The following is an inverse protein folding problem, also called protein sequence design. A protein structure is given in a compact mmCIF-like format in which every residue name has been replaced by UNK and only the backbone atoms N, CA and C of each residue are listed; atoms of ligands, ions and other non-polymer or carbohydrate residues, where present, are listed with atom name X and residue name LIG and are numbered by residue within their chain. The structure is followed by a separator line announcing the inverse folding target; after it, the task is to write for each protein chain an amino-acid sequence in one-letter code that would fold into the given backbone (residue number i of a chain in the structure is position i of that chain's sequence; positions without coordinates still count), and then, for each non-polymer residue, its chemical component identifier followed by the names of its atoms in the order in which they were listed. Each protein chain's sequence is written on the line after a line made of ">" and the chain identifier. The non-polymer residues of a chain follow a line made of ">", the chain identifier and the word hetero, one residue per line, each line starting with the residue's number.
data_IF_064904486298
#
_entry.id   IF_064904486298
#
_cell.length_a   1.000
_cell.length_b   1.000
_cell.length_c   1.000
_cell.angle_alpha   90.00
_cell.angle_beta   90.00
_cell.angle_gamma   90.00
#
_symmetry.space_group_name_H-M   'P 1'
#
loop_
_entity.id
_entity.type
_entity.pdbx_description
1 polymer ?
#
# COMPACT_ATOMS: atom_id res chain seq x y z
N UNK A 1 -27.20 38.33 38.22
CA UNK A 1 -25.67 38.45 37.88
C UNK A 1 -25.24 37.04 37.92
N UNK A 2 -24.47 36.65 36.48
CA UNK A 2 -24.03 35.22 36.94
C UNK A 2 -22.93 34.95 37.55
N UNK A 3 -22.98 34.59 38.21
CA UNK A 3 -21.89 34.31 39.66
C UNK A 3 -20.92 33.17 39.30
N UNK A 4 -20.06 34.09 38.77
CA UNK A 4 -18.72 33.40 37.79
C UNK A 4 -17.92 32.66 38.90
N UNK A 5 -18.48 32.64 40.12
CA UNK A 5 -17.44 32.25 41.10
C UNK A 5 -18.09 30.87 41.59
N UNK A 6 -19.19 30.55 41.30
CA UNK A 6 -20.07 28.80 41.14
C UNK A 6 -19.74 28.45 40.21
N UNK A 7 -19.88 28.70 39.17
CA UNK A 7 -19.07 28.08 37.89
C UNK A 7 -17.98 27.92 37.58
N UNK A 8 -16.93 28.42 38.76
CA UNK A 8 -15.47 28.09 38.30
C UNK A 8 -15.27 27.36 39.66
N UNK A 9 -15.89 27.31 40.64
CA UNK A 9 -15.88 26.50 41.76
C UNK A 9 -16.25 25.04 41.53
N UNK A 10 -17.26 24.80 40.38
CA UNK A 10 -17.50 23.70 39.52
C UNK A 10 -16.90 23.08 38.90
N UNK A 11 -16.11 24.04 38.00
CA UNK A 11 -15.16 23.52 37.13
C UNK A 11 -14.05 23.13 37.83
N UNK A 12 -13.35 23.72 39.04
CA UNK A 12 -12.15 23.17 39.46
C UNK A 12 -11.97 22.31 40.48
N UNK A 13 -13.74 21.17 40.54
CA UNK A 13 -13.84 20.10 41.40
C UNK A 13 -13.00 18.73 40.40
N UNK A 14 -12.04 17.96 41.00
CA UNK A 14 -11.26 17.27 40.11
C UNK A 14 -12.16 16.39 39.28
N UNK A 15 -13.28 16.10 40.19
CA UNK A 15 -14.16 15.19 39.12
C UNK A 15 -14.71 15.57 37.87
N UNK A 16 -14.46 16.99 37.80
CA UNK A 16 -15.32 17.86 36.73
C UNK A 16 -13.96 18.23 35.77
N UNK A 17 -13.07 18.06 36.19
CA UNK A 17 -11.61 18.23 35.57
C UNK A 17 -11.12 16.91 34.85
N UNK A 18 -11.65 15.75 35.11
CA UNK A 18 -11.53 14.68 34.75
C UNK A 18 -12.31 13.88 34.09
N UNK A 19 -13.70 14.57 34.18
CA UNK A 19 -14.94 14.45 33.76
C UNK A 19 -14.85 15.00 32.08
N UNK A 20 -14.38 15.98 32.02
CA UNK A 20 -14.20 16.49 30.71
C UNK A 20 -12.97 16.70 29.94
N UNK A 21 -11.77 15.85 30.87
CA UNK A 21 -10.39 15.55 30.18
C UNK A 21 -10.75 14.58 29.48
N UNK A 22 -11.46 13.15 29.82
CA UNK A 22 -12.12 12.10 29.49
C UNK A 22 -12.79 12.51 28.15
N UNK A 23 -13.53 13.30 28.69
CA UNK A 23 -14.79 13.64 27.16
C UNK A 23 -14.00 14.44 26.57
N UNK A 24 -13.28 15.15 26.70
CA UNK A 24 -12.22 15.67 25.31
C UNK A 24 -11.33 14.93 24.42
N UNK A 25 -10.48 13.49 25.70
CA UNK A 25 -9.94 12.96 25.14
C UNK A 25 -10.70 11.76 24.03
N UNK A 26 -11.34 11.31 24.49
CA UNK A 26 -12.53 10.83 23.98
C UNK A 26 -13.13 11.51 22.19
N UNK A 27 -13.87 12.67 22.66
CA UNK A 27 -14.04 13.85 21.49
C UNK A 27 -12.71 13.50 20.40
N UNK A 28 -11.37 13.91 21.25
CA UNK A 28 -10.10 13.97 20.27
C UNK A 28 -10.08 12.77 19.74
N UNK A 29 -10.17 11.46 20.20
CA UNK A 29 -9.88 10.33 19.66
C UNK A 29 -10.96 9.86 18.82
N UNK A 30 -11.88 10.12 18.54
CA UNK A 30 -12.95 10.09 18.34
C UNK A 30 -13.11 10.93 16.59
N UNK A 31 -12.42 12.22 17.19
CA UNK A 31 -12.86 12.79 16.06
C UNK A 31 -10.92 12.86 15.25
N UNK A 32 -9.95 11.90 16.05
CA UNK A 32 -8.64 11.71 15.40
C UNK A 32 -8.93 10.40 14.08
N UNK A 33 -9.66 9.55 14.74
CA UNK A 33 -10.02 8.15 13.83
C UNK A 33 -11.14 8.49 12.92
N UNK A 34 -11.76 9.60 13.04
CA UNK A 34 -12.46 10.10 11.48
C UNK A 34 -11.82 10.99 10.76
N UNK A 35 -10.45 10.68 10.81
CA UNK A 35 -9.04 11.09 10.10
C UNK A 35 -8.83 10.48 8.84
N UNK A 36 -9.37 10.26 7.70
CA UNK A 36 -8.71 9.16 6.84
C UNK A 36 -9.80 8.66 5.79
N UNK A 37 -10.85 9.08 5.73
CA UNK A 37 -12.37 8.60 4.69
C UNK A 37 -12.87 9.77 3.67
N UNK A 38 -13.45 9.81 2.40
CA UNK A 38 -13.93 10.72 2.15
C UNK A 38 -15.28 11.40 2.91
N UNK A 39 -15.76 10.26 3.28
CA UNK A 39 -16.74 10.33 4.27
C UNK A 39 -16.91 11.40 5.38
N UNK A 40 -15.49 11.33 5.82
CA UNK A 40 -14.90 12.42 6.38
C UNK A 40 -15.62 14.02 6.34
N UNK A 41 -15.21 14.30 4.89
CA UNK A 41 -15.65 15.68 4.50
C UNK A 41 -16.91 15.64 4.47
N UNK A 42 -17.80 14.68 4.22
CA UNK A 42 -19.31 14.65 4.59
C UNK A 42 -20.12 14.81 5.41
N UNK A 43 -19.29 14.03 6.70
CA UNK A 43 -19.42 14.43 7.98
C UNK A 43 -19.06 15.63 8.79
N UNK A 44 -18.37 16.24 8.26
CA UNK A 44 -17.41 17.63 8.80
C UNK A 44 -18.59 18.56 8.48
N UNK A 45 -19.49 18.10 7.14
CA UNK A 45 -19.83 19.00 5.77
C UNK A 45 -21.24 19.42 6.57
N UNK A 46 -21.99 17.99 7.34
CA UNK A 46 -23.00 18.24 7.66
C UNK A 46 -23.24 18.31 9.25
N UNK A 47 -21.90 18.09 9.76
CA UNK A 47 -21.78 18.64 11.43
C UNK A 47 -21.58 20.29 11.30
N UNK A 48 -20.84 20.63 10.13
CA UNK A 48 -20.71 22.61 10.34
C UNK A 48 -22.27 23.17 10.01
N UNK A 49 -22.70 22.03 8.86
CA UNK A 49 -24.33 23.00 8.42
C UNK A 49 -25.24 22.79 10.20
N UNK A 50 -24.87 21.50 10.48
CA UNK A 50 -25.91 21.65 11.69
C UNK A 50 -26.01 22.58 12.92
N UNK A 51 -24.52 22.94 13.10
CA UNK A 51 -24.06 23.52 13.89
C UNK A 51 -24.44 24.97 13.51
N UNK A 52 -23.81 25.02 12.06
CA UNK A 52 -24.12 26.50 11.80
C UNK A 52 -25.37 27.05 12.08
N UNK A 53 -26.44 26.29 11.79
CA UNK A 53 -28.08 26.48 11.28
C UNK A 53 -28.96 26.37 12.74
N UNK A 54 -27.99 25.37 14.03
CA UNK A 54 -28.22 25.96 15.15
C UNK A 54 -27.57 26.95 15.84
N UNK A 55 -26.73 27.67 15.50
CA UNK A 55 -26.40 28.78 16.24
C UNK A 55 -27.07 29.78 15.71
N UNK A 56 -27.42 30.37 13.92
CA UNK A 56 -27.99 31.09 13.50
C UNK A 56 -29.02 30.82 14.14
N UNK A 57 -30.04 30.18 14.52
CA UNK A 57 -31.53 29.44 14.89
C UNK A 57 -31.73 30.74 16.03
N UNK A 58 -30.31 30.22 16.74
CA UNK A 58 -30.58 30.65 18.16
C UNK A 58 -29.96 32.36 18.36
N UNK A 59 -29.48 32.89 17.43
CA UNK A 59 -28.98 34.49 17.41
C UNK A 59 -30.28 35.17 17.01
N UNK A 60 -30.75 34.41 15.86
CA UNK A 60 -32.26 35.41 15.07
C UNK A 60 -33.58 34.91 16.02
N UNK A 61 -33.23 34.28 16.96
CA UNK A 61 -34.36 33.75 17.76
C UNK A 61 -35.43 33.06 17.33
N UNK A 62 -35.19 32.19 16.28
CA UNK A 62 -36.37 31.63 15.55
C UNK A 62 -36.30 30.34 16.06
N UNK A 63 -37.49 30.74 16.79
CA UNK A 63 -38.62 29.56 17.71
C UNK A 63 -39.12 28.86 16.95
N UNK A 64 -39.77 28.57 15.68
CA UNK A 64 -40.34 27.31 14.57
C UNK A 64 -38.78 26.55 14.15
N UNK A 65 -38.06 27.29 14.31
CA UNK A 65 -36.94 26.46 13.79
C UNK A 65 -36.24 25.96 14.75
N UNK A 66 -36.14 26.18 15.62
CA UNK A 66 -35.62 25.92 17.26
C UNK A 66 -36.55 24.38 17.89
N UNK A 67 -37.86 24.72 17.93
CA UNK A 67 -39.07 24.03 17.76
C UNK A 67 -38.37 22.26 16.71
N UNK A 68 -38.19 23.05 15.64
CA UNK A 68 -38.26 21.93 14.85
C UNK A 68 -36.84 21.08 14.72
N UNK A 69 -35.59 21.87 15.18
CA UNK A 69 -34.49 20.93 15.70
C UNK A 69 -34.52 20.14 16.56
N UNK A 70 -35.11 20.66 17.98
CA UNK A 70 -35.28 19.86 19.16
C UNK A 70 -36.38 18.77 18.40
N UNK A 71 -37.29 18.75 18.35
CA UNK A 71 -37.98 17.47 17.32
C UNK A 71 -36.82 16.25 16.40
N UNK A 72 -36.15 16.48 15.80
CA UNK A 72 -35.62 16.30 14.89
C UNK A 72 -34.54 15.52 15.95
N UNK A 73 -33.83 16.00 16.91
CA UNK A 73 -32.78 15.48 18.07
C UNK A 73 -32.71 13.90 18.00
N UNK A 74 -33.57 13.95 19.10
CA UNK A 74 -33.92 12.04 18.95
C UNK A 74 -34.23 11.00 17.90
N UNK A 75 -34.60 11.76 16.66
CA UNK A 75 -35.11 10.97 15.14
C UNK A 75 -33.81 10.92 15.01
N UNK A 76 -32.81 11.84 14.78
CA UNK A 76 -31.39 11.69 14.28
C UNK A 76 -30.00 11.01 15.32
N UNK A 77 -30.59 10.61 16.31
CA UNK A 77 -29.91 9.38 17.13
C UNK A 77 -29.93 7.98 16.81
N UNK A 78 -31.26 8.24 16.05
CA UNK A 78 -32.04 6.82 15.68
C UNK A 78 -31.21 6.80 14.40
N UNK A 79 -31.56 7.29 13.90
CA UNK A 79 -31.38 7.75 11.82
C UNK A 79 -29.85 7.39 11.43
N UNK A 80 -28.59 8.31 12.18
CA UNK A 80 -27.33 8.01 11.96
C UNK A 80 -26.77 6.16 12.24
N UNK A 81 -26.92 5.36 13.71
CA UNK A 81 -26.36 4.24 13.48
C UNK A 81 -27.04 3.32 11.94
N UNK A 82 -28.34 4.08 11.73
CA UNK A 82 -29.02 2.91 10.71
C UNK A 82 -28.23 3.13 9.40
N UNK A 83 -28.14 4.78 9.22
CA UNK A 83 -27.38 4.73 8.05
C UNK A 83 -25.94 4.48 7.94
N UNK A 84 -25.16 4.79 8.86
CA UNK A 84 -23.94 4.34 9.14
C UNK A 84 -23.82 2.67 9.55
N UNK A 85 -24.64 2.12 9.68
CA UNK A 85 -24.79 0.48 9.66
C UNK A 85 -23.45 -0.28 9.02
N UNK A 86 -23.32 0.01 7.56
CA UNK A 86 -22.31 -0.64 7.13
C UNK A 86 -20.86 -0.19 7.49
N UNK A 87 -20.82 0.97 7.58
CA UNK A 87 -19.61 1.94 8.69
C UNK A 87 -19.07 1.18 10.17
N UNK A 88 -20.28 1.27 10.53
CA UNK A 88 -20.01 0.38 11.79
C UNK A 88 -19.90 -0.77 11.85
N UNK A 89 -19.70 -1.43 11.16
CA UNK A 89 -20.09 -2.93 11.04
C UNK A 89 -18.78 -3.31 10.39
N UNK A 90 -17.98 -2.59 9.10
CA UNK A 90 -16.87 -2.55 8.92
C UNK A 90 -15.61 -2.30 9.66
N UNK A 91 -15.95 -1.46 10.92
CA UNK A 91 -15.32 -0.97 11.58
C UNK A 91 -14.49 -1.96 12.18
N UNK A 92 -16.20 -2.59 13.19
CA UNK A 92 -15.93 -3.66 14.15
C UNK A 92 -15.39 -4.90 13.74
N UNK A 93 -15.45 -5.07 12.22
CA UNK A 93 -14.92 -5.99 11.53
C UNK A 93 -13.58 -5.77 11.41
N UNK A 94 -12.67 -4.80 11.27
CA UNK A 94 -10.98 -4.46 11.21
C UNK A 94 -11.15 -4.41 12.74
N UNK A 95 -11.48 -4.05 13.66
CA UNK A 95 -11.11 -4.35 15.26
C UNK A 95 -11.31 -5.81 15.50
N UNK A 96 -12.36 -6.32 14.94
CA UNK A 96 -12.14 -7.86 15.30
C UNK A 96 -10.96 -8.75 14.51
N UNK A 97 -10.76 -8.27 13.49
CA UNK A 97 -9.18 -8.75 12.87
C UNK A 97 -7.61 -7.58 13.55
N UNK A 98 -8.13 -7.30 14.33
CA UNK A 98 -7.15 -6.15 14.72
C UNK A 98 -6.31 -6.70 16.27
N UNK A 99 -6.67 -8.30 16.30
CA UNK A 99 -5.82 -9.20 17.21
C UNK A 99 -4.47 -9.22 16.99
N UNK A 100 -4.24 -9.17 15.33
CA UNK A 100 -2.63 -8.70 14.94
C UNK A 100 -1.76 -7.87 15.26
N UNK A 101 -2.47 -6.43 15.39
CA UNK A 101 -2.38 -5.14 15.70
C UNK A 101 -1.34 -4.62 16.86
N UNK A 102 -2.74 -5.56 17.78
CA UNK A 102 -1.91 -5.80 19.44
C UNK A 102 -0.39 -6.29 19.59
N UNK A 103 0.15 -6.30 18.64
CA UNK A 103 1.35 -7.09 18.86
C UNK A 103 2.53 -6.42 19.05
N UNK A 104 2.50 -5.09 18.54
CA UNK A 104 3.62 -3.73 18.61
C UNK A 104 2.99 -2.67 18.34
N UNK A 105 3.03 -1.45 19.76
CA UNK A 105 3.06 -0.07 19.32
C UNK A 105 3.67 0.93 19.19
N UNK A 106 5.14 0.22 18.92
CA UNK A 106 6.36 0.74 18.12
C UNK A 106 6.69 0.52 16.32
N UNK A 107 6.41 1.78 15.59
CA UNK A 107 7.34 1.40 14.36
C UNK A 107 8.84 0.86 14.24
N UNK A 108 9.01 -0.73 14.20
CA UNK A 108 9.97 -1.39 14.56
C UNK A 108 10.87 -1.22 13.57
N UNK A 109 11.92 -1.24 13.41
CA UNK A 109 13.31 -1.15 12.31
C UNK A 109 12.65 -2.31 11.11
N UNK A 110 11.34 -3.48 12.08
CA UNK A 110 11.49 -4.32 10.85
C UNK A 110 10.78 -3.69 9.76
N UNK A 111 9.04 -3.07 10.08
CA UNK A 111 8.04 -2.66 9.00
C UNK A 111 8.74 -2.14 8.04
N UNK A 112 9.53 -1.09 8.09
CA UNK A 112 10.83 -0.21 7.25
C UNK A 112 11.18 -1.22 6.35
N UNK A 113 11.85 -1.71 6.80
CA UNK A 113 12.56 -3.36 6.18
C UNK A 113 11.44 -3.94 5.27
N UNK A 114 11.08 -4.39 5.53
CA UNK A 114 9.44 -4.95 5.04
C UNK A 114 8.87 -4.87 3.76
N UNK A 115 8.87 -2.99 4.38
CA UNK A 115 8.01 -2.26 3.42
C UNK A 115 9.31 -2.08 1.97
N UNK A 116 10.24 -2.50 2.66
CA UNK A 116 11.50 -2.13 1.06
C UNK A 116 11.64 -3.05 0.56
N UNK A 117 11.42 -4.28 1.21
CA UNK A 117 11.50 -5.79 0.40
C UNK A 117 10.03 -5.73 -0.29
N UNK A 118 9.25 -5.32 0.19
CA UNK A 118 7.82 -5.02 -0.77
C UNK A 118 8.20 -4.26 -2.35
N UNK A 119 8.62 -2.63 -1.99
CA UNK A 119 8.89 -2.05 -3.01
C UNK A 119 10.06 -2.70 -4.09
N UNK A 120 10.94 -3.57 -3.40
CA UNK A 120 11.87 -4.36 -4.28
C UNK A 120 11.21 -5.18 -5.01
N UNK A 121 10.47 -6.00 -4.37
CA UNK A 121 9.78 -7.36 -5.51
C UNK A 121 9.09 -6.62 -6.47
N UNK A 122 8.22 -5.53 -5.87
CA UNK A 122 7.18 -4.59 -6.89
C UNK A 122 8.01 -4.29 -8.47
N UNK A 123 8.90 -3.61 -7.91
CA UNK A 123 9.78 -3.21 -8.86
C UNK A 123 10.59 -3.95 -9.64
N UNK A 124 10.81 -5.18 -9.33
CA UNK A 124 11.30 -6.02 -10.51
C UNK A 124 9.99 -7.17 -10.91
N UNK A 125 9.13 -7.14 -10.68
CA UNK A 125 7.83 -7.63 -11.15
C UNK A 125 7.60 -6.74 -12.14
N UNK A 126 7.26 -5.32 -12.01
CA UNK A 126 7.27 -4.19 -12.93
C UNK A 126 7.84 -4.44 -13.95
N UNK A 127 9.02 -4.03 -13.70
CA UNK A 127 10.49 -4.16 -14.92
C UNK A 127 10.08 -5.41 -15.71
N UNK A 128 9.88 -7.03 -15.00
CA UNK A 128 9.71 -7.96 -16.07
C UNK A 128 8.53 -7.92 -16.62
N UNK A 129 7.38 -7.91 -16.02
CA UNK A 129 6.41 -7.76 -16.98
C UNK A 129 6.17 -6.54 -18.13
N UNK A 130 7.04 -5.93 -17.73
CA UNK A 130 6.92 -4.34 -18.57
C UNK A 130 7.92 -4.76 -19.78
N UNK A 131 8.94 -5.64 -19.94
CA UNK A 131 9.77 -6.36 -20.79
C UNK A 131 9.07 -7.14 -21.54
N UNK A 132 8.36 -7.72 -21.05
CA UNK A 132 6.99 -8.97 -21.63
C UNK A 132 5.92 -8.16 -22.54
N UNK A 133 6.16 -6.98 -22.30
CA UNK A 133 4.59 -6.25 -22.32
C UNK A 133 3.21 -6.90 -21.92
N UNK A 134 3.39 -7.46 -20.72
CA UNK A 134 2.28 -7.98 -19.71
C UNK A 134 1.60 -6.94 -19.03
N UNK A 135 0.26 -6.72 -19.19
CA UNK A 135 -0.06 -5.71 -18.16
C UNK A 135 -0.54 -5.84 -16.83
N UNK A 136 -0.28 -5.37 -16.01
CA UNK A 136 -0.41 -5.34 -14.56
C UNK A 136 -0.61 -4.31 -13.91
N UNK A 137 -1.33 -3.98 -12.92
CA UNK A 137 -2.32 -2.93 -12.17
C UNK A 137 -1.68 -3.61 -10.32
N UNK A 138 -1.27 -2.98 -9.84
CA UNK A 138 -0.58 -3.38 -8.46
C UNK A 138 -0.99 -2.49 -7.34
N UNK A 139 -1.84 -2.27 -6.50
CA UNK A 139 -2.36 -1.62 -5.59
C UNK A 139 -1.32 -1.85 -4.46
N UNK A 140 -0.42 -0.96 -3.59
CA UNK A 140 0.08 -0.70 -2.54
C UNK A 140 -1.23 0.07 -1.73
N UNK A 141 -1.38 -0.76 -0.59
CA UNK A 141 -2.18 -0.12 0.87
C UNK A 141 -1.34 0.83 1.40
N UNK A 142 -2.07 1.79 2.09
CA UNK A 142 -1.10 2.52 2.87
C UNK A 142 -2.05 2.40 4.21
N UNK A 143 -2.24 4.34 4.65
CA UNK A 143 -3.10 4.20 5.91
C UNK A 143 -4.55 3.61 5.99
N UNK A 144 -5.15 4.42 4.22
CA UNK A 144 -6.58 4.18 4.49
C UNK A 144 -6.43 2.49 3.56
N UNK A 145 -7.61 1.73 4.34
CA UNK A 145 -7.87 0.31 4.15
C UNK A 145 -8.89 0.27 2.72
N UNK A 146 -8.47 -0.64 2.29
CA UNK A 146 -9.11 -1.19 1.13
C UNK A 146 -9.45 -2.63 1.11
N UNK A 147 -9.96 -3.11 1.93
CA UNK A 147 -10.97 -4.23 2.24
C UNK A 147 -12.17 -4.43 1.63
N UNK A 148 -12.54 -2.89 0.97
CA UNK A 148 -14.27 -3.04 0.18
C UNK A 148 -13.91 -3.53 -1.34
N UNK A 149 -12.70 -3.34 -1.59
CA UNK A 149 -12.03 -3.76 -2.99
C UNK A 149 -11.82 -5.29 -2.85
N UNK A 150 -11.14 -5.44 -1.58
CA UNK A 150 -10.20 -6.83 -1.94
C UNK A 150 -11.38 -7.99 -1.55
N UNK A 151 -12.42 -7.30 -1.04
CA UNK A 151 -14.08 -8.65 -0.63
C UNK A 151 -14.76 -9.30 -1.82
N UNK A 152 -14.26 -7.87 -2.65
CA UNK A 152 -14.72 -8.50 -4.80
C UNK A 152 -13.92 -9.18 -5.53
N UNK A 153 -13.04 -9.26 -4.66
CA UNK A 153 -11.87 -9.80 -5.88
C UNK A 153 -11.76 -11.83 -5.21
N UNK A 154 -10.84 -12.04 -5.62
CA UNK A 154 -9.87 -13.82 -5.72
C UNK A 154 -9.34 -13.58 -4.49
N UNK A 155 -9.71 -14.32 -3.16
CA UNK A 155 -8.55 -14.01 -1.62
C UNK A 155 -7.60 -14.92 -2.12
N UNK A 156 -6.26 -14.12 -1.66
CA UNK A 156 -5.26 -14.95 -2.02
C UNK A 156 -4.26 -15.20 -0.69
N UNK A 157 -4.28 -14.22 -0.32
CA UNK A 157 -3.45 -14.28 1.41
C UNK A 157 -2.27 -14.71 1.27
N UNK A 158 -1.09 -14.45 0.49
CA UNK A 158 -0.26 -14.96 0.17
C UNK A 158 0.89 -13.93 0.37
N UNK A 159 2.27 -14.34 0.58
CA UNK A 159 3.93 -13.60 0.73
C UNK A 159 3.80 -13.25 -0.07
N UNK A 160 4.11 -11.56 -0.74
CA UNK A 160 4.38 -11.36 -1.90
C UNK A 160 6.03 -11.75 -2.04
N UNK A 161 5.96 -11.94 -3.29
CA UNK A 161 6.73 -12.56 -4.17
C UNK A 161 6.95 -11.89 -5.64
N UNK A 162 8.12 -11.75 -5.96
CA UNK A 162 7.89 -11.29 -8.03
C UNK A 162 7.47 -12.31 -8.62
N UNK A 163 8.11 -13.29 -8.40
CA UNK A 163 6.99 -14.59 -9.09
C UNK A 163 5.96 -15.38 -9.17
N UNK A 164 5.13 -14.42 -8.24
CA UNK A 164 3.64 -14.73 -7.91
C UNK A 164 3.40 -13.43 -9.04
N UNK A 165 3.70 -12.15 -8.53
CA UNK A 165 3.04 -10.92 -9.24
C UNK A 165 2.98 -11.99 -10.98
N UNK A 166 4.38 -12.11 -11.36
CA UNK A 166 4.39 -12.21 -12.70
C UNK A 166 3.44 -13.33 -12.80
N UNK A 167 3.09 -14.66 -12.47
CA UNK A 167 2.51 -15.54 -12.44
C UNK A 167 0.71 -14.62 -12.76
N UNK A 168 0.26 -13.62 -11.64
CA UNK A 168 -0.69 -13.72 -11.45
C UNK A 168 -1.26 -12.54 -13.01
N UNK A 169 -0.16 -11.69 -12.85
CA UNK A 169 -0.40 -11.37 -14.82
C UNK A 169 0.08 -11.93 -15.89
N UNK A 170 0.62 -13.06 -16.00
CA UNK A 170 0.51 -14.01 -16.78
C UNK A 170 -0.98 -13.33 -17.82
N UNK A 171 -0.44 -13.84 -19.06
CA UNK A 171 -2.06 -13.43 -19.94
C UNK A 171 -2.55 -14.91 -19.77
N UNK A 172 -3.82 -14.37 -20.29
CA UNK A 172 -4.84 -15.56 -20.21
C UNK A 172 -5.17 -16.37 -18.79
N UNK A 173 -4.52 -15.86 -17.83
CA UNK A 173 -4.72 -16.27 -15.92
C UNK A 173 -6.21 -15.86 -16.00
N UNK A 174 -6.74 -16.57 -14.62
CA UNK A 174 -7.99 -16.06 -13.99
C UNK A 174 -7.73 -14.99 -13.56
N UNK A 175 -6.39 -14.71 -13.19
CA UNK A 175 -6.18 -13.79 -12.26
C UNK A 175 -5.77 -12.47 -13.00
N UNK A 176 -5.49 -12.86 -13.92
CA UNK A 176 -4.36 -11.30 -14.84
C UNK A 176 -5.23 -10.47 -15.41
N UNK A 177 -6.99 -10.26 -15.03
CA UNK A 177 -7.92 -9.18 -15.65
C UNK A 177 -7.80 -8.16 -13.86
N UNK A 178 -7.85 -7.34 -14.21
CA UNK A 178 -8.06 -6.12 -13.39
C UNK A 178 -7.04 -5.83 -12.13
N UNK A 179 -7.26 -5.83 -11.16
CA UNK A 179 -6.20 -4.99 -9.75
C UNK A 179 -5.61 -6.52 -9.07
N UNK A 180 -4.61 -6.39 -8.60
CA UNK A 180 -4.03 -7.02 -7.40
C UNK A 180 -3.82 -6.11 -6.30
N UNK A 181 -4.60 -5.85 -4.62
CA UNK A 181 -3.73 -5.65 -3.38
C UNK A 181 -2.66 -6.13 -2.80
N UNK A 182 -2.02 -5.45 -2.44
CA UNK A 182 -0.47 -5.52 -1.43
C UNK A 182 -0.81 -4.52 -0.47
N UNK A 183 -1.16 -5.25 1.04
CA UNK A 183 -0.95 -4.58 2.41
C UNK A 183 0.28 -4.92 2.83
N UNK A 184 1.05 -4.51 3.32
CA UNK A 184 2.59 -4.86 3.94
C UNK A 184 3.48 -5.59 3.04
N UNK A 185 3.89 -7.11 3.47
CA UNK A 185 4.46 -7.50 2.32
C UNK A 185 3.60 -8.66 2.04
N UNK A 186 2.25 -8.74 2.07
CA UNK A 186 1.07 -9.79 1.74
C UNK A 186 0.47 -9.83 0.32
N UNK A 187 0.01 -10.44 -0.35
CA UNK A 187 -1.10 -10.24 -1.38
C UNK A 187 -2.35 -10.43 -1.04
N UNK A 188 -3.08 -9.52 -0.81
CA UNK A 188 -4.58 -10.21 0.22
C UNK A 188 -5.71 -10.36 -0.76
N UNK A 189 -5.57 -9.78 -2.27
CA UNK A 189 -6.53 -10.16 -2.91
C UNK A 189 -6.47 -10.07 -4.50
N UNK A 190 -6.23 -10.93 -5.79
CA UNK A 190 -6.60 -10.26 -6.51
C UNK A 190 -7.33 -10.40 -7.91
N UNK A 191 -7.24 -9.72 -9.09
CA UNK A 191 -8.47 -9.89 -9.88
C UNK A 191 -9.77 -9.21 -8.84
N UNK A 192 -9.25 -8.10 -8.64
CA UNK A 192 -10.07 -6.92 -7.81
C UNK A 192 -10.54 -6.20 -9.28
N UNK A 193 -11.65 -5.59 -8.57
CA UNK A 193 -12.54 -4.50 -9.89
C UNK A 193 -11.89 -3.23 -8.73
N UNK A 194 -11.73 -1.78 -9.48
CA UNK A 194 -11.47 -0.83 -9.34
C UNK A 194 -12.32 0.42 -9.56
N UNK A 195 -12.74 1.45 -9.21
CA UNK A 195 -13.60 2.34 -9.76
C UNK A 195 -12.46 2.65 -10.79
N UNK A 196 -13.16 3.25 -11.61
CA UNK A 196 -12.64 3.55 -12.85
C UNK A 196 -12.39 5.83 -12.91
N UNK A 197 -11.48 6.96 -13.21
CA UNK A 197 -11.96 7.74 -12.97
C UNK A 197 -12.23 8.32 -14.12
N UNK A 198 -13.43 9.35 -14.25
CA UNK A 198 -14.32 9.85 -15.03
C UNK A 198 -13.30 11.73 -15.89
N UNK A 199 -12.37 11.20 -14.81
CA UNK A 199 -11.78 12.95 -15.05
C UNK A 199 -11.11 12.46 -16.68
N UNK A 200 -12.10 13.50 -17.27
CA UNK A 200 -11.16 13.46 -19.01
C UNK A 200 -10.01 14.37 -19.21
N UNK A 201 -9.62 15.31 -18.13
CA UNK A 201 -8.22 16.01 -18.54
C UNK A 201 -7.10 14.54 -18.24
N UNK A 202 -7.15 13.64 -17.36
CA UNK A 202 -6.65 12.59 -18.14
C UNK A 202 -6.90 11.44 -18.43
N UNK A 203 -7.95 11.32 -19.21
CA UNK A 203 -8.22 10.23 -20.04
C UNK A 203 -7.74 10.22 -21.60
N UNK A 204 -7.15 11.05 -21.80
CA UNK A 204 -6.46 11.37 -23.34
C UNK A 204 -5.81 10.04 -23.80
N UNK A 205 -5.98 9.11 -24.23
CA UNK A 205 -5.26 8.21 -24.52
C UNK A 205 -4.58 6.98 -23.29
N UNK A 206 -5.83 6.73 -22.47
CA UNK A 206 -5.49 5.65 -21.55
C UNK A 206 -5.89 4.46 -21.39
N UNK A 207 -5.55 3.09 -21.02
CA UNK A 207 -6.23 1.95 -20.87
C UNK A 207 -7.12 1.88 -19.88
N UNK A 208 -8.17 1.14 -19.78
CA UNK A 208 -8.75 -0.02 -18.36
C UNK A 208 -7.82 0.74 -16.99
N UNK A 209 -6.78 -0.20 -17.18
CA UNK A 209 -6.14 -0.51 -15.99
C UNK A 209 -4.91 1.50 -14.96
N UNK A 210 -5.23 1.75 -16.27
CA UNK A 210 -4.40 3.27 -16.16
C UNK A 210 -5.61 4.45 -15.37
N UNK A 211 -7.06 4.11 -15.65
CA UNK A 211 -8.25 4.83 -15.35
C UNK A 211 -8.73 4.38 -14.03
N UNK A 212 -8.40 2.85 -13.24
CA UNK A 212 -9.04 2.27 -12.73
C UNK A 212 -7.48 2.64 -11.17
N UNK A 213 -5.90 2.59 -11.65
CA UNK A 213 -4.96 3.04 -11.30
C UNK A 213 -5.60 4.94 -10.58
N UNK A 214 -5.78 5.71 -11.20
CA UNK A 214 -6.23 6.74 -11.04
C UNK A 214 -7.38 7.25 -9.65
N UNK A 215 -8.45 6.29 -10.24
CA UNK A 215 -9.70 6.07 -9.48
C UNK A 215 -9.62 5.64 -8.51
N UNK A 216 -8.82 4.19 -8.21
CA UNK A 216 -8.92 3.87 -6.94
C UNK A 216 -7.58 5.03 -6.01
N UNK A 217 -6.79 5.88 -6.66
CA UNK A 217 -6.06 7.04 -6.10
C UNK A 217 -7.14 8.30 -5.75
N UNK A 218 -8.38 8.21 -6.48
CA UNK A 218 -8.69 9.45 -6.16
C UNK A 218 -9.58 9.51 -4.91
N UNK A 219 -9.62 8.02 -4.74
CA UNK A 219 -10.73 7.56 -3.47
C UNK A 219 -9.93 7.17 -1.90
N UNK A 220 -9.04 7.29 -2.62
CA UNK A 220 -7.92 6.21 -1.35
C UNK A 220 -6.06 7.28 -1.07
N UNK A 221 -5.33 7.44 -0.37
CA UNK A 221 -3.99 7.49 -0.17
C UNK A 221 -3.16 6.48 -1.13
N UNK A 222 -3.50 5.46 -1.29
CA UNK A 222 -3.03 4.29 -2.11
C UNK A 222 -1.94 4.53 -2.92
N UNK A 223 -1.23 3.78 -3.48
CA UNK A 223 -0.16 3.56 -4.52
C UNK A 223 -0.63 2.72 -5.87
N UNK A 224 -0.55 3.30 -7.08
CA UNK A 224 -1.05 2.08 -7.70
C UNK A 224 0.19 2.18 -9.17
N UNK A 225 0.46 1.25 -8.78
CA UNK A 225 1.68 0.80 -10.48
C UNK A 225 1.10 0.04 -10.79
N UNK A 226 1.46 0.52 -12.24
CA UNK A 226 0.29 0.17 -13.38
C UNK A 226 1.78 -0.03 -14.77
N UNK A 227 1.59 -1.09 -15.06
CA UNK A 227 2.39 -1.67 -16.65
C UNK A 227 1.11 -1.56 -17.94
N UNK A 228 1.54 -1.28 -18.69
CA UNK A 228 0.91 -0.91 -20.02
C UNK A 228 1.06 -2.29 -20.96
N UNK A 229 -0.03 -2.81 -21.01
CA UNK A 229 -0.21 -4.03 -22.29
C UNK A 229 0.45 -3.68 -23.71
N UNK A 230 0.25 -2.41 -24.02
CA UNK A 230 0.36 -1.82 -25.10
C UNK A 230 1.78 -1.44 -25.48
N UNK A 231 2.36 -0.91 -24.49
CA UNK A 231 3.61 -0.19 -24.81
C UNK A 231 4.82 -0.60 -23.81
N UNK A 232 4.09 -1.66 -22.93
CA UNK A 232 5.43 -1.75 -21.82
C UNK A 232 5.31 -0.77 -20.72
N UNK A 233 5.14 0.30 -20.88
CA UNK A 233 5.88 1.31 -20.38
C UNK A 233 4.82 1.39 -18.49
N UNK A 234 6.05 1.71 -17.58
CA UNK A 234 5.41 1.69 -16.50
C UNK A 234 5.05 2.98 -15.92
N UNK A 235 3.84 3.24 -15.53
CA UNK A 235 3.38 4.63 -14.51
C UNK A 235 2.82 3.97 -12.95
N UNK A 236 3.01 5.08 -12.20
CA UNK A 236 2.45 5.24 -10.78
C UNK A 236 1.61 6.10 -10.93
N UNK A 237 0.08 5.63 -10.12
CA UNK A 237 -1.02 6.87 -10.09
C UNK A 237 -1.27 6.84 -8.14
N UNK A 238 -0.94 8.00 -7.89
CA UNK A 238 -1.06 8.57 -6.64
C UNK A 238 -1.58 9.82 -6.76
N UNK A 239 -2.43 10.33 -5.51
CA UNK A 239 -3.53 10.82 -5.53
C UNK A 239 -3.74 11.47 -6.93
N UNK A 240 -4.88 10.59 -7.54
CA UNK A 240 -5.51 10.70 -8.83
C UNK A 240 -4.70 11.27 -9.70
N UNK A 241 -3.37 11.83 -9.95
CA UNK A 241 -2.18 11.72 -10.71
C UNK A 241 -1.19 11.00 -11.40
N UNK A 242 -1.06 10.90 -12.63
CA UNK A 242 -0.11 9.93 -12.95
C UNK A 242 0.94 10.19 -13.51
N UNK A 243 1.79 9.49 -12.94
CA UNK A 243 3.59 9.72 -13.46
C UNK A 243 4.19 8.70 -14.16
N UNK A 244 4.24 8.50 -15.45
CA UNK A 244 4.19 8.13 -16.45
C UNK A 244 5.71 7.67 -17.26
N UNK A 245 6.17 6.86 -17.80
CA UNK A 245 7.48 6.39 -18.62
C UNK A 245 8.05 6.19 -17.18
N UNK A 246 8.31 5.69 -16.49
CA UNK A 246 9.33 5.35 -15.41
C UNK A 246 10.06 3.87 -15.63
N UNK A 247 11.29 4.24 -15.54
CA UNK A 247 12.31 2.85 -15.60
C UNK A 247 12.33 2.24 -14.30
N UNK A 248 13.41 1.66 -14.04
CA UNK A 248 13.40 0.52 -13.03
C UNK A 248 13.72 1.20 -11.87
N UNK A 249 15.19 1.97 -12.09
CA UNK A 249 15.59 2.61 -10.93
C UNK A 249 14.60 4.19 -10.26
N UNK A 250 14.03 4.90 -11.45
CA UNK A 250 13.41 6.01 -11.19
C UNK A 250 11.53 5.08 -10.67
N UNK A 251 11.06 4.11 -10.80
CA UNK A 251 10.03 3.47 -10.44
C UNK A 251 10.54 3.21 -8.84
N UNK A 252 11.57 2.73 -8.29
CA UNK A 252 12.28 2.36 -6.79
C UNK A 252 12.31 3.85 -6.28
N UNK A 253 12.80 4.79 -7.17
CA UNK A 253 13.36 6.48 -6.60
C UNK A 253 11.69 6.65 -6.03
N UNK A 254 10.62 6.51 -7.20
CA UNK A 254 9.19 7.28 -6.81
C UNK A 254 8.70 6.53 -5.44
N UNK A 255 8.24 5.12 -5.64
CA UNK A 255 8.03 4.57 -4.61
C UNK A 255 8.62 4.27 -3.22
N UNK A 256 9.92 4.59 -3.08
CA UNK A 256 10.85 5.09 -2.03
C UNK A 256 10.48 6.64 -1.35
N UNK A 257 10.38 7.75 -1.80
CA UNK A 257 10.12 8.75 -1.91
C UNK A 257 8.58 8.44 -1.35
N UNK A 258 7.63 8.39 -1.75
CA UNK A 258 6.16 8.17 -1.69
C UNK A 258 5.52 7.54 -0.67
N UNK A 259 6.52 6.54 -0.05
CA UNK A 259 6.27 5.86 0.94
C UNK A 259 7.10 5.95 2.28
N UNK A 260 7.60 7.16 1.82
CA UNK A 260 8.78 7.84 3.08
C UNK A 260 9.43 7.39 3.68
N UNK A 261 10.41 6.18 2.94
CA UNK A 261 11.17 5.12 3.47
C UNK A 261 12.72 6.14 3.26
N UNK A 262 13.24 6.95 2.23
CA UNK A 262 14.63 7.95 2.80
C UNK A 262 14.39 8.62 4.05
N UNK A 263 13.33 8.82 4.70
CA UNK A 263 13.53 9.59 5.66
C UNK A 263 13.91 8.35 6.97
N UNK A 264 14.12 7.24 6.94
CA UNK A 264 14.32 6.08 7.54
C UNK A 264 16.21 5.95 7.89
N UNK A 265 16.62 6.34 6.53
CA UNK A 265 17.77 5.82 5.98
C UNK A 265 18.70 7.02 7.03
N UNK A 266 18.26 8.31 6.93
CA UNK A 266 19.33 9.25 7.21
C UNK A 266 19.31 9.37 8.66
N UNK A 267 18.35 9.23 9.50
CA UNK A 267 18.33 8.72 11.17
C UNK A 267 19.43 7.70 11.27
N UNK A 268 18.71 6.35 10.61
CA UNK A 268 20.27 5.47 10.62
C UNK A 268 21.59 6.14 10.30
N UNK A 269 21.98 6.88 9.32
CA UNK A 269 23.36 6.97 9.33
C UNK A 269 23.82 8.05 10.18
N UNK A 270 22.64 8.44 10.91
CA UNK A 270 23.26 9.83 11.94
C UNK A 270 23.85 8.97 13.71
N UNK A 271 23.27 7.91 13.84
CA UNK A 271 24.10 7.19 15.20
C UNK A 271 24.50 6.02 15.14
N UNK A 272 25.21 6.02 14.05
CA UNK A 272 26.53 4.63 13.73
C UNK A 272 27.85 5.42 13.16
N UNK A 273 28.43 6.60 13.91
CA UNK A 273 29.02 7.42 14.04
C UNK A 273 29.82 7.48 15.03
N UNK A 274 30.86 6.21 15.47
CA UNK A 274 31.79 6.15 16.15
C UNK A 274 32.98 7.49 16.11
N UNK A 275 32.72 8.42 17.15
CA UNK A 275 33.18 9.39 17.31
C UNK A 275 34.34 9.84 17.27
N UNK A 276 35.07 10.41 16.01
CA UNK A 276 36.67 11.29 16.03
C UNK A 276 36.26 12.33 16.65
N UNK A 277 36.89 12.31 18.50
CA UNK A 277 37.42 13.30 18.85
C UNK A 277 38.86 13.64 18.44
N UNK A 278 38.91 14.66 17.90
CA UNK A 278 40.12 15.31 17.31
C UNK A 278 40.69 15.53 18.52
N UNK A 279 41.94 15.25 18.20
CA UNK A 279 43.18 15.27 19.30
C UNK A 279 43.87 16.16 18.52
N UNK A 280 43.96 17.57 18.48
CA UNK A 280 45.03 17.96 18.04
C UNK A 280 46.00 18.17 19.44
N UNK A 281 47.43 17.99 19.15
CA UNK A 281 48.64 18.73 19.69
C UNK A 281 49.70 18.20 19.18
N UNK A 282 50.74 19.48 18.34
CA UNK A 282 51.65 19.65 18.82
C UNK A 282 53.19 18.91 18.55
N UNK A 283 54.02 18.92 17.82
CA UNK A 283 54.95 18.80 17.05
C UNK A 283 56.77 18.80 18.00
N UNK A 284 57.32 18.05 17.85
CA UNK A 284 58.89 18.07 17.91
C UNK A 284 59.17 17.31 17.02
N UNK A 285 60.24 18.03 16.29
CA UNK A 285 61.49 17.88 15.52
C UNK A 285 63.19 17.60 15.64
N UNK A 286 64.21 17.00 15.60
CA UNK A 286 64.33 15.61 14.07
C UNK A 286 65.18 15.07 14.88
N UNK A 287 65.77 13.89 14.31
CA UNK A 287 66.91 13.77 13.35
C UNK A 287 67.60 12.31 13.27
N UNK A 288 68.63 11.74 12.70
CA UNK A 288 68.16 10.69 11.96
C UNK A 288 68.87 9.76 12.06
N UNK A 289 68.96 8.48 11.35
CA UNK A 289 69.89 7.25 10.74
C UNK A 289 69.72 6.37 10.04
N UNK A 290 70.60 6.48 8.31
CA UNK A 290 70.98 5.77 7.93
C UNK A 290 70.57 4.35 7.41
N UNK A 291 70.79 3.75 6.04
CA UNK A 291 69.97 2.75 5.61
C UNK A 291 70.51 1.41 5.56
N UNK A 292 70.33 0.01 5.66
CA UNK A 292 70.83 -1.23 5.05
C UNK A 292 70.29 -1.72 4.30
N UNK A 293 71.17 -2.39 3.17
CA UNK A 293 70.69 -2.79 1.70
C UNK A 293 70.99 -4.36 2.12
N UNK A 294 70.12 -4.94 1.29
CA UNK A 294 70.35 -6.55 1.18
C UNK A 294 69.03 -7.29 0.49
N UNK A 295 69.31 -7.08 -0.73
CA UNK A 295 68.94 -8.00 -1.96
C UNK A 295 69.79 -9.67 -1.74
N UNK A 296 69.46 -10.61 -2.50
CA UNK A 296 68.32 -10.82 -3.56
C UNK A 296 68.07 -12.61 -3.85
N UNK A 297 66.79 -12.77 -5.18
CA UNK A 297 67.40 -13.90 -6.28
C UNK A 297 66.94 -15.15 -5.38
N UNK A 298 66.14 -15.68 -6.62
CA UNK A 298 66.42 -16.96 -7.09
C UNK A 298 64.87 -17.84 -6.61
N UNK A 299 64.49 -18.23 -7.44
CA UNK A 299 63.97 -18.85 -9.04
C UNK A 299 63.08 -19.83 -9.46
N UNK A 300 62.99 -19.73 -10.99
CA UNK A 300 61.78 -20.52 -11.22
C UNK A 300 62.68 -21.71 -11.65
N UNK A 301 61.87 -22.74 -12.92
CA UNK A 301 60.69 -22.85 -13.55
C UNK A 301 60.22 -24.44 -13.22
N UNK A 302 59.24 -24.81 -14.21
CA UNK A 302 58.77 -25.57 -14.71
C UNK A 302 58.14 -27.18 -14.22
N UNK A 303 57.45 -27.57 -14.72
CA UNK A 303 57.63 -28.17 -16.26
C UNK A 303 55.74 -29.11 -16.44
N UNK A 304 55.44 -29.18 -17.67
CA UNK A 304 54.69 -30.22 -18.45
C UNK A 304 53.53 -30.91 -17.64
N UNK A 305 52.45 -31.17 -18.60
CA UNK A 305 52.10 -31.31 -19.98
C UNK A 305 50.81 -32.51 -19.91
N UNK A 306 50.33 -32.36 -21.00
CA UNK A 306 49.13 -33.35 -21.02
C UNK A 306 48.68 -34.27 -21.99
N UNK A 307 47.83 -35.39 -21.79
CA UNK A 307 47.83 -36.49 -22.47
C UNK A 307 46.08 -37.22 -22.05
N UNK A 308 45.29 -37.20 -22.83
CA UNK A 308 44.43 -38.05 -23.76
C UNK A 308 44.21 -39.46 -23.71
N UNK A 309 43.15 -39.65 -23.46
CA UNK A 309 42.60 -40.50 -24.77
C UNK A 309 41.39 -41.42 -24.48
N UNK A 310 40.25 -41.39 -25.20
CA UNK A 310 38.94 -42.09 -25.56
C UNK A 310 39.22 -43.70 -25.66
N UNK A 311 38.26 -44.25 -26.29
CA UNK A 311 36.69 -44.62 -26.24
C UNK A 311 36.20 -45.91 -25.92
N UNK A 312 35.05 -46.52 -25.84
CA UNK A 312 34.02 -47.70 -26.37
C UNK A 312 32.61 -47.38 -25.42
N UNK A 313 31.67 -47.95 -25.62
CA UNK A 313 30.90 -48.68 -26.96
C UNK A 313 29.71 -49.16 -26.55
N UNK A 314 28.92 -49.00 -27.17
CA UNK A 314 27.05 -49.75 -27.53
C UNK A 314 26.34 -48.90 -27.12
N UNK A 315 25.15 -48.58 -27.00
CA UNK A 315 24.58 -49.68 -28.62
C UNK A 315 23.05 -49.72 -28.00
N UNK A 316 22.47 -49.24 -27.96
CA UNK A 316 20.37 -49.59 -28.43
C UNK A 316 19.78 -48.96 -28.84
N UNK A 317 19.40 -49.21 -30.07
CA UNK A 317 17.98 -48.80 -30.67
C UNK A 317 16.73 -48.95 -30.08
N UNK A 318 15.96 -48.28 -30.31
CA UNK A 318 14.54 -48.28 -30.37
C UNK A 318 13.73 -46.87 -30.64
N UNK A 319 13.50 -47.20 -32.22
CA UNK A 319 12.03 -46.21 -32.58
C UNK A 319 10.77 -46.44 -31.99
N UNK A 320 10.12 -46.07 -31.53
CA UNK A 320 8.74 -46.24 -32.18
C UNK A 320 8.06 -44.54 -32.29
N UNK A 321 7.30 -44.44 -33.66
CA UNK A 321 6.61 -43.59 -34.14
C UNK A 321 5.03 -43.55 -34.07
N UNK A 322 4.32 -42.70 -34.70
CA UNK A 322 3.34 -42.12 -33.65
C UNK A 322 1.93 -42.85 -33.94
N UNK A 323 0.92 -41.54 -33.12
CA UNK A 323 -0.73 -42.30 -33.22
C UNK A 323 -1.61 -42.14 -31.86
N UNK A 324 -2.52 -41.01 -31.77
CA UNK A 324 -3.45 -41.47 -31.05
C UNK A 324 -4.21 -39.76 -30.74
N UNK A 325 -4.70 -39.41 -31.74
CA UNK A 325 -5.58 -38.42 -32.03
C UNK A 325 -6.95 -38.29 -30.91
N UNK A 326 -6.67 -37.27 -30.12
CA UNK A 326 -8.42 -37.18 -29.49
C UNK A 326 -9.04 -36.91 -29.75
N UNK A 327 -10.03 -37.37 -29.74
CA UNK A 327 -11.73 -36.95 -30.20
C UNK A 327 -11.71 -36.06 -29.67
N UNK A 328 -12.98 -34.84 -29.93
CA UNK A 328 -13.32 -34.23 -29.01
C UNK A 328 -14.97 -34.47 -28.74
N UNK A 329 -15.55 -34.41 -27.28
CA UNK A 329 -16.85 -34.79 -27.11
C UNK A 329 -17.43 -33.88 -27.60
N UNK A 330 -18.48 -34.41 -27.87
CA UNK A 330 -20.06 -33.53 -28.29
C UNK A 330 -20.91 -32.74 -27.69
N UNK A 331 -20.93 -31.75 -28.12
CA UNK A 331 -21.94 -30.73 -27.25
C UNK A 331 -23.36 -30.66 -26.79
N UNK A 332 -23.44 -30.70 -25.58
CA UNK A 332 -24.69 -30.93 -25.27
C UNK A 332 -25.73 -29.62 -25.64
N UNK A 333 -26.71 -29.84 -26.58
CA UNK A 333 -27.75 -28.64 -26.88
C UNK A 333 -28.65 -28.45 -25.41
N UNK A 334 -29.03 -27.46 -25.05
CA UNK A 334 -30.05 -26.80 -24.17
C UNK A 334 -31.20 -27.18 -24.81
N UNK A 335 -31.92 -27.87 -23.73
CA UNK A 335 -33.47 -28.36 -23.86
C UNK A 335 -34.73 -26.88 -24.15
N UNK A 336 -34.85 -26.99 -25.62
CA UNK A 336 -35.91 -25.35 -25.28
C UNK A 336 -37.18 -26.58 -24.78
N UNK A 337 -37.75 -25.56 -23.52
CA UNK A 337 -39.24 -25.70 -22.82
C UNK A 337 -39.65 -24.52 -23.49
N UNK A 338 -40.59 -24.88 -23.91
CA UNK A 338 -41.77 -24.43 -24.68
C UNK A 338 -42.99 -24.76 -23.46
N UNK A 339 -43.52 -23.27 -23.49
CA UNK A 339 -44.87 -23.14 -23.26
C UNK A 339 -46.00 -24.08 -22.57
N UNK A 340 -47.36 -23.33 -21.77
CA UNK A 340 -47.67 -22.52 -22.24
C UNK A 340 -49.13 -21.21 -21.24
N UNK A 341 -49.15 -20.45 -21.62
CA UNK A 341 -50.44 -19.86 -21.46
C UNK A 341 -49.88 -18.17 -20.21
#
# INVERSE_FOLDING_TARGET
>A
MLDLGWLVSRLLDPRALLDIAVVTLIIYWLLWVAQGTRATQLLRGIAILIVGVFLLARYLQLSTLNWMLAQTWPALIVAVPIVFQPELRRMLEQIGHTAVWLRTPFPSNTDADLMERTVDEVVRAAAQLARQRFGALMIIERETGLQDFADRGVPLDATLSRQLLINIFFPNSPLHDAAVIIRGDRLVAGSVVLPLTDNISASGQLGTRHRAAIGVTEESDALAVVVSEETGQIAVAHNGRLIRNLDQDRLRRVLRSLLRLDRIDHSRTGRDRPGHTAATTAAIPPTPMSPVAGSPAVGSPAATGPVTSSPTDDGARGRVAPGGAVRPVPAREPERTGVPR
#
